data_IF_620278032731
#
_entry.id   IF_620278032731
#
_cell.length_a   1.000
_cell.length_b   1.000
_cell.length_c   1.000
_cell.angle_alpha   90.00
_cell.angle_beta   90.00
_cell.angle_gamma   90.00
#
_symmetry.space_group_name_H-M   'P 1'
#
loop_
_entity.id
_entity.type
_entity.pdbx_description
1 polymer ?
#
# COMPACT_ATOMS: atom_id res chain seq x y z
N UNK A 1 -5.62 31.95 -42.92
CA UNK A 1 -4.81 32.63 -42.07
C UNK A 1 -4.04 30.97 -41.73
N UNK A 2 -2.41 31.45 -41.76
CA UNK A 2 -1.79 30.76 -41.13
C UNK A 2 -1.08 30.93 -39.95
N UNK A 3 -1.14 29.75 -39.32
CA UNK A 3 -0.40 30.08 -37.69
C UNK A 3 1.08 30.29 -37.97
N UNK A 4 1.37 31.37 -37.03
CA UNK A 4 2.83 31.22 -37.06
C UNK A 4 3.80 30.41 -36.81
N UNK A 5 4.50 29.60 -37.42
CA UNK A 5 5.86 28.83 -37.44
C UNK A 5 5.90 28.73 -35.69
N UNK A 6 6.74 29.17 -35.16
CA UNK A 6 6.89 29.49 -33.95
C UNK A 6 5.82 29.52 -33.10
N UNK A 7 4.67 29.82 -33.26
CA UNK A 7 3.18 29.74 -31.93
C UNK A 7 3.27 28.01 -32.34
N UNK A 8 3.14 27.59 -33.57
CA UNK A 8 2.93 25.83 -34.27
C UNK A 8 3.70 25.13 -33.47
N UNK A 9 5.00 25.52 -33.33
CA UNK A 9 6.47 24.87 -32.71
C UNK A 9 6.65 24.82 -31.39
N UNK A 10 6.05 25.83 -30.51
CA UNK A 10 5.42 25.81 -29.19
C UNK A 10 4.86 25.06 -28.98
N UNK A 11 3.33 25.59 -29.55
CA UNK A 11 2.04 24.25 -29.60
C UNK A 11 2.73 22.84 -29.20
N UNK A 12 3.94 22.24 -30.56
CA UNK A 12 3.92 21.07 -30.74
C UNK A 12 4.53 20.84 -29.28
N UNK A 13 5.62 21.13 -29.23
CA UNK A 13 6.64 20.99 -27.94
C UNK A 13 5.96 21.17 -26.61
N UNK A 14 5.16 21.61 -26.36
CA UNK A 14 4.04 21.83 -25.42
C UNK A 14 3.33 20.19 -25.12
N UNK A 15 2.72 20.44 -26.42
CA UNK A 15 1.77 18.73 -26.46
C UNK A 15 2.89 17.92 -26.48
N UNK A 16 3.66 17.84 -26.73
CA UNK A 16 4.70 16.50 -26.59
C UNK A 16 5.35 16.26 -25.05
N UNK A 17 5.14 17.13 -24.51
CA UNK A 17 6.10 17.46 -23.04
C UNK A 17 4.61 17.11 -22.55
N UNK A 18 3.57 17.53 -22.56
CA UNK A 18 2.37 16.87 -21.89
C UNK A 18 2.24 15.20 -21.74
N UNK A 19 2.17 14.44 -23.32
CA UNK A 19 2.33 13.46 -23.45
C UNK A 19 3.21 12.84 -23.06
N UNK A 20 4.17 13.19 -22.92
CA UNK A 20 5.38 12.78 -22.15
C UNK A 20 5.76 12.27 -20.85
N UNK A 21 5.23 13.11 -20.17
CA UNK A 21 5.29 12.97 -18.49
C UNK A 21 3.70 12.08 -18.29
N UNK A 22 2.35 12.32 -19.11
CA UNK A 22 1.02 11.23 -18.65
C UNK A 22 1.54 10.00 -19.19
N UNK A 23 2.59 9.32 -19.90
CA UNK A 23 3.20 8.26 -19.97
C UNK A 23 3.72 7.85 -19.26
N UNK A 24 4.98 8.88 -18.51
CA UNK A 24 5.72 8.09 -17.76
C UNK A 24 4.54 8.52 -16.12
N UNK A 25 3.73 9.32 -15.93
CA UNK A 25 3.23 8.56 -14.71
C UNK A 25 2.21 7.27 -14.74
N UNK A 26 2.04 6.95 -16.10
CA UNK A 26 0.91 5.84 -16.34
C UNK A 26 1.57 4.66 -16.01
N UNK A 27 3.50 4.62 -16.93
CA UNK A 27 4.22 3.83 -16.47
C UNK A 27 4.93 3.58 -15.11
N UNK A 28 4.98 4.44 -14.44
CA UNK A 28 5.37 4.49 -12.76
C UNK A 28 3.87 3.92 -12.16
N UNK A 29 2.74 4.14 -12.33
CA UNK A 29 1.41 3.90 -11.50
C UNK A 29 1.58 2.49 -12.29
N UNK A 30 1.56 1.60 -13.44
CA UNK A 30 1.94 0.43 -13.24
C UNK A 30 2.77 -0.35 -12.76
N UNK A 31 3.90 -0.03 -13.02
CA UNK A 31 4.94 -0.41 -12.50
C UNK A 31 5.37 -0.81 -10.74
N UNK A 32 4.71 -0.16 -10.41
CA UNK A 32 4.14 -0.17 -8.77
C UNK A 32 3.84 -1.51 -8.67
N UNK A 33 2.86 -1.25 -9.25
CA UNK A 33 2.09 -2.83 -9.15
C UNK A 33 2.23 -4.16 -9.68
N UNK A 34 3.11 -3.64 -10.09
CA UNK A 34 3.82 -5.28 -11.00
C UNK A 34 5.16 -5.73 -9.90
N UNK A 35 5.42 -4.63 -9.23
CA UNK A 35 6.18 -4.85 -7.84
C UNK A 35 5.84 -5.70 -6.68
N UNK A 36 4.79 -5.74 -6.90
CA UNK A 36 3.46 -6.33 -5.55
C UNK A 36 3.41 -5.25 -4.56
N UNK A 37 3.34 -3.88 -5.33
CA UNK A 37 2.84 -2.91 -3.73
C UNK A 37 1.59 -1.94 -4.24
N UNK A 38 1.00 -2.39 -3.42
CA UNK A 38 -0.27 -1.58 -3.07
C UNK A 38 -0.23 -0.66 -2.34
N UNK A 39 -1.34 0.80 -2.34
CA UNK A 39 -1.71 1.87 -1.38
C UNK A 39 -2.58 1.72 -0.98
N UNK A 40 -2.94 2.02 0.40
CA UNK A 40 -4.09 2.03 0.81
C UNK A 40 -4.08 2.86 2.15
N UNK A 41 -5.40 3.67 2.07
CA UNK A 41 -5.13 4.86 3.04
C UNK A 41 -5.92 4.26 4.73
N UNK A 42 -5.06 5.22 5.56
CA UNK A 42 -5.49 4.60 7.13
C UNK A 42 -6.88 5.47 7.24
N UNK A 43 -7.83 4.51 7.98
CA UNK A 43 -9.10 4.94 8.21
C UNK A 43 -9.63 4.86 9.75
N UNK A 44 -8.65 4.17 10.36
CA UNK A 44 -8.96 3.77 12.23
C UNK A 44 -7.38 4.63 12.88
N UNK A 45 -7.60 5.06 14.10
CA UNK A 45 -6.87 5.93 15.05
C UNK A 45 -6.25 4.07 15.65
N UNK A 46 -6.23 2.89 15.26
CA UNK A 46 -5.88 1.50 15.99
C UNK A 46 -4.17 1.57 15.89
N UNK A 47 -3.74 2.47 15.25
CA UNK A 47 -1.91 2.63 14.87
C UNK A 47 -1.49 3.67 14.94
N UNK A 48 -2.02 4.29 15.46
CA UNK A 48 -1.63 6.02 15.96
C UNK A 48 -0.72 5.82 17.24
N UNK A 49 0.30 6.73 17.44
CA UNK A 49 0.83 7.79 16.57
C UNK A 49 1.29 7.24 15.12
N UNK A 50 1.80 5.58 14.94
CA UNK A 50 2.86 5.42 14.34
C UNK A 50 2.14 5.49 12.82
N UNK A 51 0.95 5.11 12.40
CA UNK A 51 0.05 5.60 11.41
C UNK A 51 -1.21 6.39 11.64
N UNK A 52 -0.99 7.28 11.18
CA UNK A 52 -1.88 8.66 11.95
C UNK A 52 -3.49 8.43 10.44
N UNK A 53 -4.82 8.70 11.31
CA UNK A 53 -5.93 8.26 9.92
C UNK A 53 -5.37 9.37 9.09
N UNK A 54 -6.10 9.19 7.95
CA UNK A 54 -5.69 9.83 6.75
C UNK A 54 -4.03 10.10 5.92
N UNK A 55 -3.32 9.39 6.68
CA UNK A 55 -1.92 8.53 5.88
C UNK A 55 -2.26 7.78 4.97
N UNK A 56 -1.42 7.58 3.90
CA UNK A 56 -1.23 6.83 2.90
C UNK A 56 0.31 6.24 3.15
N UNK A 57 -0.61 4.43 3.25
CA UNK A 57 0.80 3.36 3.00
C UNK A 57 0.86 2.49 2.25
N UNK A 58 2.26 2.58 1.85
CA UNK A 58 2.71 1.45 0.94
C UNK A 58 3.01 -0.21 1.35
N UNK A 59 1.97 -0.76 0.81
CA UNK A 59 2.11 -1.94 1.30
C UNK A 59 2.75 -3.01 0.12
N UNK A 60 3.98 -3.49 0.35
CA UNK A 60 4.75 -4.30 -0.56
C UNK A 60 4.27 -5.89 -0.09
N UNK A 61 4.00 -6.95 -1.19
CA UNK A 61 4.06 -8.13 -1.21
C UNK A 61 5.08 -8.64 -0.73
N UNK A 62 5.00 -9.63 0.14
CA UNK A 62 5.78 -10.72 1.23
C UNK A 62 5.28 -11.82 1.01
N UNK A 63 6.50 -12.93 1.20
CA UNK A 63 6.04 -14.25 1.73
C UNK A 63 5.64 -14.07 3.23
N UNK A 64 4.76 -14.60 3.81
CA UNK A 64 4.50 -14.80 5.16
C UNK A 64 5.74 -15.53 5.87
N UNK A 65 6.40 -16.37 5.33
CA UNK A 65 7.59 -16.66 6.35
C UNK A 65 9.02 -15.80 6.31
N UNK A 66 8.70 -14.71 5.52
CA UNK A 66 9.74 -13.67 6.11
C UNK A 66 9.15 -12.51 7.14
N UNK A 67 7.79 -12.67 7.20
CA UNK A 67 7.58 -11.66 8.37
C UNK A 67 7.93 -12.17 10.29
N UNK A 68 8.20 -11.23 10.79
CA UNK A 68 8.71 -11.39 12.17
C UNK A 68 7.52 -10.76 13.02
N UNK A 69 8.12 -10.96 14.32
CA UNK A 69 7.52 -10.41 15.42
C UNK A 69 8.17 -8.78 15.10
N UNK A 70 7.22 -7.74 15.56
CA UNK A 70 6.71 -6.32 15.34
C UNK A 70 7.27 -5.68 14.06
N UNK A 71 6.83 -6.59 13.06
CA UNK A 71 6.65 -5.91 11.78
C UNK A 71 4.98 -5.59 11.73
N UNK A 72 4.49 -4.85 11.38
CA UNK A 72 3.52 -3.92 10.39
C UNK A 72 2.95 -5.30 9.40
N UNK A 73 1.73 -5.35 9.44
CA UNK A 73 1.28 -6.24 8.46
C UNK A 73 -0.39 -5.47 7.68
N UNK A 74 -0.35 -5.76 6.69
CA UNK A 74 -1.88 -5.63 5.88
C UNK A 74 -2.50 -6.85 5.76
N UNK A 75 -3.65 -6.88 5.83
CA UNK A 75 -3.88 -8.18 6.02
C UNK A 75 -5.63 -8.45 5.55
N UNK A 76 -6.12 -9.04 5.09
CA UNK A 76 -8.03 -9.28 4.84
C UNK A 76 -8.72 -10.42 5.70
N UNK A 77 -9.07 -10.21 6.42
CA UNK A 77 -10.05 -11.21 7.01
C UNK A 77 -11.36 -11.30 6.34
N UNK A 78 -12.11 -12.69 6.31
CA UNK A 78 -13.08 -13.05 5.14
C UNK A 78 -14.30 -11.75 5.53
N UNK A 79 -14.82 -11.31 5.04
CA UNK A 79 -16.07 -10.49 4.41
C UNK A 79 -15.87 -9.22 5.40
N UNK A 80 -14.55 -9.11 5.72
CA UNK A 80 -14.18 -7.53 5.90
C UNK A 80 -13.25 -6.57 4.99
N UNK A 81 -12.75 -5.44 5.34
CA UNK A 81 -11.72 -4.82 4.79
C UNK A 81 -10.63 -5.04 5.02
N UNK A 82 -9.52 -4.70 3.87
CA UNK A 82 -8.00 -4.72 4.86
C UNK A 82 -8.05 -3.78 5.98
N UNK A 83 -6.86 -4.46 7.01
CA UNK A 83 -6.58 -3.97 8.15
C UNK A 83 -5.21 -3.68 7.89
N UNK A 84 -4.36 -3.07 9.23
CA UNK A 84 -2.99 -2.76 9.21
C UNK A 84 -2.67 -3.06 10.87
N UNK A 85 -2.24 -3.85 11.15
CA UNK A 85 -1.71 -3.42 12.49
C UNK A 85 -0.34 -4.63 12.81
N UNK A 86 0.20 -4.69 13.93
CA UNK A 86 1.37 -4.70 14.20
C UNK A 86 1.55 -6.92 15.32
N UNK A 87 2.65 -7.08 14.42
CA UNK A 87 2.54 -8.54 14.72
C UNK A 87 3.18 -8.80 16.06
N UNK A 88 2.38 -9.46 16.99
CA UNK A 88 2.99 -9.45 18.15
C UNK A 88 3.21 -11.10 18.86
N UNK A 89 3.18 -11.75 17.80
CA UNK A 89 2.66 -13.39 17.96
C UNK A 89 3.41 -13.86 16.88
N UNK A 90 3.51 -15.28 16.64
CA UNK A 90 3.82 -15.46 15.24
C UNK A 90 3.56 -16.99 15.84
N UNK A 91 2.82 -17.88 14.75
CA UNK A 91 2.32 -19.37 15.24
C UNK A 91 2.74 -20.22 13.96
N UNK A 92 3.87 -20.13 13.93
CA UNK A 92 4.41 -21.19 12.29
C UNK A 92 4.10 -22.28 12.62
N UNK A 93 3.50 -23.39 12.90
CA UNK A 93 3.01 -24.44 13.32
C UNK A 93 1.42 -24.64 12.25
N UNK A 94 0.99 -23.43 12.89
CA UNK A 94 -0.26 -23.30 12.47
C UNK A 94 -0.44 -22.30 11.59
N UNK A 95 0.18 -21.42 11.25
CA UNK A 95 0.95 -20.73 10.41
C UNK A 95 -0.54 -19.57 10.53
N UNK A 96 -0.14 -18.60 11.54
CA UNK A 96 -1.20 -17.87 12.00
C UNK A 96 -0.11 -16.44 12.65
N UNK A 97 -0.79 -15.18 12.95
CA UNK A 97 -0.04 -14.03 13.08
C UNK A 97 -1.16 -13.79 13.69
N UNK A 98 -0.36 -13.28 15.22
CA UNK A 98 -1.30 -12.82 16.03
C UNK A 98 -0.98 -11.12 16.18
N UNK A 99 -2.28 -10.51 16.20
CA UNK A 99 -1.75 -8.94 15.62
C UNK A 99 -2.50 -7.97 16.75
N UNK A 100 -2.12 -6.94 16.81
CA UNK A 100 -2.35 -5.74 17.91
C UNK A 100 -2.46 -4.52 17.06
N UNK A 101 -3.26 -3.18 17.18
CA UNK A 101 -2.89 -2.31 17.08
C UNK A 101 -2.62 -1.55 17.70
N UNK A 102 -1.25 -0.77 17.58
CA UNK A 102 -0.46 0.20 18.25
C UNK A 102 -1.03 1.58 19.61
N UNK A 103 -2.22 1.28 19.58
CA UNK A 103 -3.14 2.24 20.16
C UNK A 103 -4.16 1.20 21.04
N UNK A 104 -4.43 0.41 20.82
CA UNK A 104 -4.63 -0.67 21.63
C UNK A 104 -4.04 -0.86 22.51
N UNK A 105 -5.10 -1.40 23.60
CA UNK A 105 -4.06 -1.90 25.02
C UNK A 105 -4.24 -3.79 24.58
N UNK A 106 -4.90 -4.07 24.09
CA UNK A 106 -4.82 -5.85 24.64
C UNK A 106 -4.75 -6.54 22.39
N UNK A 107 -4.42 -7.42 22.41
CA UNK A 107 -4.10 -8.30 20.92
C UNK A 107 -5.81 -7.86 20.37
N UNK A 108 -6.11 -8.00 18.72
CA UNK A 108 -7.26 -8.67 18.39
C UNK A 108 -7.27 -9.73 18.78
N UNK A 109 -8.90 -10.21 18.80
CA UNK A 109 -9.51 -11.31 18.92
C UNK A 109 -9.75 -12.43 18.21
N UNK A 110 -8.80 -12.17 16.78
CA UNK A 110 -9.15 -12.83 15.81
C UNK A 110 -7.61 -13.42 15.38
N UNK A 111 -6.90 -14.48 15.86
CA UNK A 111 -5.72 -14.13 14.63
C UNK A 111 -5.61 -14.37 13.05
N UNK A 112 -4.83 -14.15 12.41
CA UNK A 112 -4.49 -13.91 10.95
C UNK A 112 -3.87 -14.62 10.47
N UNK A 113 -4.41 -15.68 9.64
CA UNK A 113 -4.50 -16.79 8.62
C UNK A 113 -3.00 -16.57 7.88
N UNK A 114 -1.26 -17.05 7.26
CA UNK A 114 -0.57 -16.43 6.20
C UNK A 114 -1.20 -16.66 5.27
N UNK A 115 -2.70 -16.97 4.54
CA UNK A 115 -3.35 -17.24 3.41
C UNK A 115 -3.61 -15.59 3.23
N UNK A 116 -3.94 -14.89 4.51
CA UNK A 116 -5.33 -13.59 4.22
C UNK A 116 -3.77 -12.70 4.54
N UNK A 117 -2.56 -12.55 4.80
CA UNK A 117 -1.56 -11.66 4.54
C UNK A 117 -1.25 -10.61 3.28
N UNK A 118 -1.91 -9.85 3.06
CA UNK A 118 -1.66 -9.09 1.92
C UNK A 118 0.04 -8.53 1.73
N UNK A 119 0.21 -8.17 2.80
CA UNK A 119 2.04 -7.50 2.50
C UNK A 119 2.26 -6.53 4.08
N UNK A 120 3.61 -5.79 3.64
CA UNK A 120 4.05 -5.46 4.58
C UNK A 120 4.50 -3.79 4.79
#
# INVERSE_FOLDING_TARGET
>A
MQVPNVAKKVWNIFTTVIVVLVVIFAVLLIGVRLFGVQVYSVISGSMEPEYPVGSLIYVKDINPSEIEVNDVITYVLPSETPSTHRVVRIDEENQLFYTKGDANETEDGAPVHFKNLIGT
#
